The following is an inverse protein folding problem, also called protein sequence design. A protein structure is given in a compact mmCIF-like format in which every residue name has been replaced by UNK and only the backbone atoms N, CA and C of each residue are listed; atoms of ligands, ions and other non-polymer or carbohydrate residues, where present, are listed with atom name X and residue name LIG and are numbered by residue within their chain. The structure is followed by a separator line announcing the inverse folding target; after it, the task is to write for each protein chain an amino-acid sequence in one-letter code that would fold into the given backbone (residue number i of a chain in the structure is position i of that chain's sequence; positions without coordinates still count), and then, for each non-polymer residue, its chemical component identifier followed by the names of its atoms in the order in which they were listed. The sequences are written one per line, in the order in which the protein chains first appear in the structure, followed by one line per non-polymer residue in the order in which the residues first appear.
data_IF_547498072368
#
_entry.id   IF_547498072368
#
_cell.length_a   1.000
_cell.length_b   1.000
_cell.length_c   1.000
_cell.angle_alpha   90.00
_cell.angle_beta   90.00
_cell.angle_gamma   90.00
#
_symmetry.space_group_name_H-M   'P 1'
#
loop_
_entity.id
_entity.type
_entity.pdbx_description
1 polymer ?
#
# COMPACT_ATOMS: atom_id res chain seq x y z
N UNK A 1 -22.23 -4.74 -23.46
CA UNK A 1 -22.53 -3.17 -22.98
C UNK A 1 -21.65 -3.19 -21.49
N UNK A 2 -20.86 -2.05 -21.67
CA UNK A 2 -20.01 -2.07 -20.17
C UNK A 2 -20.68 -1.44 -19.42
N UNK A 3 -20.97 -1.90 -18.38
CA UNK A 3 -21.87 -1.31 -16.59
C UNK A 3 -21.42 -0.25 -16.27
N UNK A 4 -21.93 1.17 -16.86
CA UNK A 4 -21.23 1.95 -15.49
C UNK A 4 -21.84 1.95 -14.12
N UNK A 5 -20.79 1.21 -13.40
CA UNK A 5 -20.49 1.14 -12.53
C UNK A 5 -19.61 2.24 -12.00
N UNK A 6 -20.26 3.59 -11.49
CA UNK A 6 -18.94 4.37 -10.77
C UNK A 6 -18.33 3.52 -9.59
N UNK A 7 -17.07 3.80 -10.25
CA UNK A 7 -15.88 2.84 -9.44
C UNK A 7 -15.76 3.56 -7.69
N UNK A 8 -16.74 2.40 -7.27
CA UNK A 8 -16.27 2.63 -5.63
C UNK A 8 -15.01 2.07 -5.06
N UNK A 9 -14.45 2.72 -5.03
CA UNK A 9 -12.86 2.62 -4.41
C UNK A 9 -13.39 1.73 -2.85
N UNK A 10 -13.19 0.72 -2.71
CA UNK A 10 -13.16 0.29 -1.46
C UNK A 10 -12.52 0.85 0.00
N UNK A 11 -13.23 1.64 0.83
CA UNK A 11 -12.56 2.22 1.58
C UNK A 11 -10.95 1.51 2.15
N UNK A 12 -10.31 2.42 2.79
CA UNK A 12 -9.20 1.66 2.91
C UNK A 12 -8.85 1.05 4.22
N UNK A 13 -8.26 -0.34 4.38
CA UNK A 13 -8.52 -0.67 6.09
C UNK A 13 -7.58 -0.16 6.99
N UNK A 14 -6.81 0.96 6.46
CA UNK A 14 -6.18 1.51 7.42
C UNK A 14 -6.22 2.94 7.02
N UNK A 15 -6.46 4.09 8.01
CA UNK A 15 -7.02 5.82 7.47
C UNK A 15 -5.71 6.44 8.18
N UNK A 16 -5.14 7.26 7.15
CA UNK A 16 -4.00 7.89 7.56
C UNK A 16 -4.52 9.56 7.44
N UNK A 17 -4.29 10.87 8.16
CA UNK A 17 -4.34 11.92 7.89
C UNK A 17 -2.93 12.86 8.11
N UNK A 18 -2.52 13.22 6.93
CA UNK A 18 -1.54 14.34 7.05
C UNK A 18 -0.46 14.54 5.45
N UNK A 19 0.30 15.69 5.70
CA UNK A 19 0.59 16.57 4.47
C UNK A 19 1.65 15.23 4.06
N UNK A 20 1.81 14.33 2.34
CA UNK A 20 2.45 13.93 2.08
C UNK A 20 1.40 12.06 1.83
N UNK A 21 0.84 12.09 3.16
CA UNK A 21 -0.36 11.02 2.68
C UNK A 21 -1.35 11.30 1.28
N UNK A 22 -1.21 10.07 0.51
CA UNK A 22 -1.89 10.28 -0.80
C UNK A 22 -3.18 9.06 -0.36
N UNK A 23 -4.30 9.25 -0.76
CA UNK A 23 -5.41 8.42 -0.80
C UNK A 23 -5.46 7.04 -0.99
N UNK A 24 -4.51 7.19 -1.64
CA UNK A 24 -4.05 5.17 -1.57
C UNK A 24 -2.29 5.30 -1.89
N UNK A 25 -1.61 4.97 -0.31
CA UNK A 25 -0.76 5.47 -0.07
C UNK A 25 0.63 3.78 -0.37
N UNK A 26 -0.19 3.02 0.27
CA UNK A 26 0.62 1.52 -0.05
C UNK A 26 -0.52 0.39 1.01
N UNK A 27 0.00 -0.54 -0.12
CA UNK A 27 -0.84 -1.84 1.14
C UNK A 27 0.58 -2.71 1.21
N UNK A 28 0.14 -3.52 2.25
CA UNK A 28 0.67 -4.45 2.90
C UNK A 28 0.08 -6.12 2.69
N UNK A 29 0.94 -6.82 1.98
CA UNK A 29 -0.01 -8.39 2.15
C UNK A 29 0.86 -9.40 3.15
N UNK A 30 0.39 -10.18 3.43
CA UNK A 30 0.86 -11.36 4.08
C UNK A 30 1.04 -12.55 3.22
N UNK A 31 2.19 -12.90 2.76
CA UNK A 31 2.68 -13.98 1.47
C UNK A 31 2.20 -15.50 2.43
N UNK A 32 1.22 -16.26 2.28
CA UNK A 32 0.96 -17.11 2.70
C UNK A 32 2.01 -18.92 2.53
N UNK A 33 2.94 -18.67 1.72
CA UNK A 33 3.39 -19.64 1.05
C UNK A 33 5.07 -19.50 2.03
N UNK A 34 5.03 -18.00 1.84
CA UNK A 34 6.77 -18.02 3.05
C UNK A 34 6.54 -17.02 4.10
N UNK A 35 5.46 -16.68 4.75
CA UNK A 35 4.80 -16.37 6.01
C UNK A 35 5.45 -14.82 5.85
N UNK A 36 5.64 -13.99 4.92
CA UNK A 36 6.61 -13.14 4.81
C UNK A 36 5.47 -12.12 4.75
N UNK A 37 6.09 -10.68 5.37
CA UNK A 37 5.17 -9.46 5.35
C UNK A 37 5.70 -8.33 4.49
N UNK A 38 4.86 -8.61 3.39
CA UNK A 38 5.43 -7.44 1.92
C UNK A 38 4.58 -6.20 1.74
N UNK A 39 5.40 -5.10 2.15
CA UNK A 39 5.05 -3.90 1.87
C UNK A 39 5.41 -3.69 0.07
N UNK A 40 4.15 -2.91 -0.46
CA UNK A 40 3.77 -2.84 -1.48
C UNK A 40 3.69 -0.73 -1.53
N UNK A 41 4.60 -0.27 -1.93
CA UNK A 41 4.80 1.21 -2.15
C UNK A 41 3.50 1.77 -3.44
N UNK A 42 2.49 2.61 -3.29
CA UNK A 42 1.75 3.38 -4.45
C UNK A 42 2.36 4.84 -4.48
N UNK A 43 2.57 5.46 -3.10
CA UNK A 43 3.09 6.53 -2.95
C UNK A 43 4.31 6.90 -3.12
N UNK A 44 5.26 7.70 -3.49
CA UNK A 44 7.11 7.82 -3.76
C UNK A 44 7.11 7.96 -2.55
N UNK A 45 6.01 8.78 -1.09
CA UNK A 45 6.86 8.99 0.34
C UNK A 45 6.83 7.66 1.15
N UNK A 46 6.56 6.59 0.52
CA UNK A 46 7.19 5.71 1.04
C UNK A 46 8.15 5.24 1.19
N UNK A 47 8.72 4.73 2.81
CA UNK A 47 9.86 4.83 3.18
C UNK A 47 10.09 3.57 4.53
N UNK A 48 11.00 3.04 4.29
CA UNK A 48 11.85 1.63 5.76
C UNK A 48 12.79 1.88 5.92
N UNK A 49 12.76 1.82 7.43
CA UNK A 49 13.95 2.41 7.76
C UNK A 49 14.90 3.22 7.19
N UNK A 50 13.98 4.72 7.32
CA UNK A 50 14.64 5.75 6.61
C UNK A 50 14.88 6.10 5.21
N UNK A 51 14.63 4.62 4.42
CA UNK A 51 15.19 4.46 3.06
C UNK A 51 13.95 4.63 1.97
N UNK A 52 13.62 5.60 1.20
CA UNK A 52 12.45 5.12 0.21
C UNK A 52 12.30 4.55 -0.69
N UNK A 53 11.61 3.32 -0.98
CA UNK A 53 10.85 2.38 -1.47
C UNK A 53 10.64 2.46 -2.80
N UNK A 54 10.80 2.18 -4.08
CA UNK A 54 10.13 1.89 -5.20
C UNK A 54 9.49 0.89 -5.58
N UNK A 55 9.62 -0.13 -5.16
CA UNK A 55 8.79 -1.52 -5.41
C UNK A 55 8.80 -2.57 -4.06
N UNK A 56 7.79 -3.71 -4.32
CA UNK A 56 7.78 -4.38 -3.42
C UNK A 56 8.82 -4.81 -2.20
N UNK A 57 8.82 -4.85 -0.49
CA UNK A 57 9.83 -4.68 0.49
C UNK A 57 9.36 -5.63 0.80
N UNK A 58 10.26 -6.93 1.64
CA UNK A 58 9.98 -7.34 2.17
C UNK A 58 10.14 -6.46 3.95
N UNK A 59 9.18 -6.69 5.00
CA UNK A 59 9.33 -6.43 6.46
C UNK A 59 9.94 -7.73 6.91
N UNK A 60 10.92 -7.35 7.47
CA UNK A 60 11.93 -7.95 8.50
C UNK A 60 11.72 -7.73 9.67
N UNK A 61 11.29 -8.91 10.79
CA UNK A 61 11.27 -7.71 12.28
C UNK A 61 12.17 -7.84 12.99
#
# INVERSE_FOLDING_TARGET
MLGTGRGCLKPPDVVLHGTGVEPQHCFIERNSVDDEVILHPISELTAVDDVPISGPTPLVP
#
